data_IF_098043920975
#
_entry.id   IF_098043920975
#
_cell.length_a   1.000
_cell.length_b   1.000
_cell.length_c   1.000
_cell.angle_alpha   90.00
_cell.angle_beta   90.00
_cell.angle_gamma   90.00
#
_symmetry.space_group_name_H-M   'P 1'
#
loop_
_entity.id
_entity.type
_entity.pdbx_description
1 polymer ?
#
# COMPACT_ATOMS: atom_id res chain seq x y z
N UNK A 1 25.63 -14.67 20.99
CA UNK A 1 25.04 -13.94 19.64
C UNK A 1 25.29 -14.93 18.76
N UNK A 2 23.91 -15.72 18.14
CA UNK A 2 24.14 -15.88 16.48
C UNK A 2 24.47 -14.92 16.14
N UNK A 3 25.36 -15.05 15.39
CA UNK A 3 25.32 -13.85 13.83
C UNK A 3 24.16 -13.96 13.09
N UNK A 4 23.03 -12.93 13.11
CA UNK A 4 21.96 -12.92 12.28
C UNK A 4 22.36 -12.86 10.78
N UNK A 5 21.62 -13.49 10.17
CA UNK A 5 21.65 -13.69 8.97
C UNK A 5 21.76 -12.53 8.01
N UNK A 6 23.20 -12.98 6.93
CA UNK A 6 23.34 -11.82 5.76
C UNK A 6 22.16 -11.89 4.63
N UNK A 7 21.66 -10.85 4.34
CA UNK A 7 20.34 -11.03 3.29
C UNK A 7 20.78 -9.61 2.58
N UNK A 8 21.02 -10.31 0.92
CA UNK A 8 21.66 -9.66 -0.45
C UNK A 8 20.27 -9.01 -0.79
N UNK A 9 19.97 -7.86 -1.23
CA UNK A 9 18.95 -7.09 -2.37
C UNK A 9 19.66 -6.87 -3.20
N UNK A 10 19.38 -7.41 -4.48
CA UNK A 10 19.31 -6.77 -5.95
C UNK A 10 18.58 -6.09 -6.48
N UNK A 11 18.83 -4.82 -6.79
CA UNK A 11 17.66 -3.96 -7.05
C UNK A 11 17.14 -3.25 -5.66
N UNK A 12 17.81 -2.74 -5.04
CA UNK A 12 17.90 -2.53 -3.45
C UNK A 12 17.18 -0.53 -3.37
N UNK A 13 17.50 -0.20 -4.28
CA UNK A 13 17.14 1.43 -4.69
C UNK A 13 15.72 1.76 -5.14
N UNK A 14 15.27 0.85 -5.01
CA UNK A 14 14.07 0.39 -5.80
C UNK A 14 12.72 0.84 -4.48
N UNK A 15 11.88 1.88 -4.81
CA UNK A 15 10.86 1.91 -3.33
C UNK A 15 10.65 0.61 -2.84
N UNK A 16 9.98 -0.33 -3.29
CA UNK A 16 8.96 -1.60 -2.40
C UNK A 16 10.33 -2.29 -2.04
N UNK A 17 11.45 -2.56 -2.67
CA UNK A 17 12.98 -3.01 -1.99
C UNK A 17 13.12 -2.31 -0.74
N UNK A 18 13.67 -0.97 -1.15
CA UNK A 18 14.38 0.02 0.13
C UNK A 18 13.34 -0.22 1.25
N UNK A 19 12.51 -0.16 1.22
CA UNK A 19 11.68 0.00 2.53
C UNK A 19 11.57 -2.05 2.84
N UNK A 20 11.66 -2.69 2.75
CA UNK A 20 11.87 -3.99 2.81
C UNK A 20 13.46 -4.44 3.72
N UNK A 21 14.36 -3.64 2.83
CA UNK A 21 15.55 -3.62 3.65
C UNK A 21 15.61 -2.70 4.88
N UNK A 22 15.01 -1.40 4.81
CA UNK A 22 14.99 -1.00 6.01
C UNK A 22 14.53 -1.51 7.47
N UNK A 23 13.29 -2.34 7.51
CA UNK A 23 12.83 -2.93 8.04
C UNK A 23 13.58 -3.69 8.81
N UNK A 24 14.12 -4.55 7.87
CA UNK A 24 14.90 -5.91 8.48
C UNK A 24 16.57 -5.39 9.18
N UNK A 25 16.67 -4.39 8.71
CA UNK A 25 18.34 -3.33 9.21
C UNK A 25 17.63 -2.54 10.58
N UNK A 26 16.23 -2.30 10.85
CA UNK A 26 15.78 -2.43 11.87
C UNK A 26 16.08 -3.87 12.69
N UNK A 27 15.42 -4.26 12.20
CA UNK A 27 15.30 -6.03 13.06
C UNK A 27 16.70 -6.11 13.18
N UNK A 28 17.63 -5.79 13.06
CA UNK A 28 19.11 -5.55 13.27
C UNK A 28 19.44 -6.92 11.98
N UNK A 29 19.09 -7.26 11.22
CA UNK A 29 19.53 -8.56 10.08
C UNK A 29 21.17 -7.59 9.67
N UNK A 30 21.96 -7.92 8.65
CA UNK A 30 22.73 -7.36 8.41
C UNK A 30 22.63 -7.65 6.80
N UNK A 31 22.46 -6.24 6.18
CA UNK A 31 21.84 -6.00 5.14
C UNK A 31 22.94 -5.78 3.87
N UNK A 32 23.13 -6.28 2.72
CA UNK A 32 23.80 -6.08 1.52
C UNK A 32 22.50 -5.55 0.42
N UNK A 33 23.42 -4.86 -0.96
CA UNK A 33 22.75 -4.88 -1.75
C UNK A 33 23.10 -4.35 -3.21
N UNK A 34 22.75 -3.99 -3.98
CA UNK A 34 23.51 -3.88 -5.29
C UNK A 34 22.07 -2.99 -5.87
N UNK A 35 22.63 -1.63 -6.26
CA UNK A 35 21.99 -1.11 -8.04
C UNK A 35 22.57 -0.54 -8.99
N UNK A 36 22.16 0.31 -9.69
CA UNK A 36 22.70 0.63 -10.87
C UNK A 36 23.30 1.79 -10.81
N UNK A 37 22.98 2.74 -9.78
CA UNK A 37 22.55 4.65 -9.80
C UNK A 37 22.33 4.26 -8.07
N UNK A 38 23.26 5.73 -7.51
CA UNK A 38 23.07 6.45 -6.39
C UNK A 38 21.76 6.89 -6.24
N UNK A 39 21.30 6.92 -5.32
CA UNK A 39 20.09 7.71 -4.88
C UNK A 39 19.60 7.56 -3.91
N UNK A 40 19.14 8.79 -3.30
CA UNK A 40 18.86 9.47 -2.18
C UNK A 40 18.38 8.12 -1.18
N UNK A 41 17.42 7.32 -1.36
CA UNK A 41 17.07 6.03 -1.26
C UNK A 41 18.92 5.13 -0.44
N UNK A 42 19.13 5.14 -1.85
CA UNK A 42 20.47 4.29 -1.70
C UNK A 42 21.28 4.73 -0.23
N UNK A 43 21.56 6.19 -0.29
CA UNK A 43 22.41 6.79 0.86
C UNK A 43 21.63 6.84 2.30
N UNK A 44 20.43 6.77 2.04
CA UNK A 44 19.88 6.18 3.39
C UNK A 44 19.79 5.42 4.36
N UNK A 45 19.83 3.88 2.91
CA UNK A 45 20.18 2.83 3.68
C UNK A 45 21.55 2.39 4.13
N UNK A 46 22.24 2.80 3.33
CA UNK A 46 24.03 3.14 3.35
C UNK A 46 23.94 4.05 5.10
N UNK A 47 23.47 5.57 5.85
CA UNK A 47 23.17 5.65 7.17
C UNK A 47 22.24 4.76 7.87
N UNK A 48 21.55 3.83 7.35
CA UNK A 48 20.98 2.89 8.54
C UNK A 48 22.20 1.45 8.54
N UNK A 49 22.79 1.54 7.87
CA UNK A 49 24.00 0.71 8.13
C UNK A 49 24.04 -0.51 7.03
N UNK A 50 23.42 -0.32 5.94
CA UNK A 50 23.00 -1.38 4.85
C UNK A 50 24.57 -1.48 3.79
N UNK A 51 25.33 -2.24 3.45
CA UNK A 51 26.38 -2.14 2.74
C UNK A 51 25.78 -2.14 1.03
N UNK A 52 26.21 -1.11 0.53
CA UNK A 52 25.66 -1.54 -0.89
C UNK A 52 26.84 -1.19 -1.83
N UNK A 53 26.62 -1.40 -2.90
CA UNK A 53 27.54 -1.62 -3.86
C UNK A 53 26.78 -1.29 -5.24
N UNK A 54 27.60 -0.38 -6.07
CA UNK A 54 27.21 0.27 -7.09
C UNK A 54 27.47 -0.34 -8.70
N UNK A 55 26.64 -1.00 -9.33
CA UNK A 55 26.41 -2.13 -10.30
C UNK A 55 26.28 -3.61 -10.02
N UNK A 56 25.63 -4.09 -11.11
CA UNK A 56 25.81 -5.68 -10.97
C UNK A 56 26.79 -6.11 -10.68
N UNK A 57 27.80 -7.31 -10.13
CA UNK A 57 28.64 -7.53 -10.62
C UNK A 57 28.84 -8.77 -9.50
N UNK A 58 29.11 -10.13 -9.76
CA UNK A 58 29.31 -11.39 -8.92
C UNK A 58 29.98 -11.32 -7.58
N UNK A 59 31.06 -10.40 -7.63
CA UNK A 59 31.73 -10.33 -7.12
C UNK A 59 31.38 -9.42 -5.48
N UNK A 60 29.99 -9.11 -5.45
CA UNK A 60 29.33 -8.24 -4.65
C UNK A 60 28.27 -9.45 -3.56
N UNK A 61 28.75 -10.64 -4.11
CA UNK A 61 28.23 -11.71 -3.41
C UNK A 61 29.42 -13.00 -3.14
N UNK A 62 29.21 -13.15 -1.65
CA UNK A 62 30.21 -14.46 -1.23
C UNK A 62 29.52 -15.59 -0.29
N UNK A 63 29.92 -16.56 0.24
CA UNK A 63 29.37 -17.65 1.19
C UNK A 63 28.76 -17.34 2.56
N UNK A 64 29.24 -15.62 2.94
CA UNK A 64 28.45 -14.95 3.76
C UNK A 64 26.96 -14.63 3.42
N UNK A 65 26.56 -14.54 2.28
CA UNK A 65 24.95 -14.04 2.04
C UNK A 65 24.12 -15.36 2.10
N UNK A 66 23.16 -15.35 3.41
CA UNK A 66 21.82 -16.33 3.45
C UNK A 66 21.14 -16.06 2.68
N UNK A 67 20.82 -15.51 2.43
CA UNK A 67 19.14 -15.35 0.89
C UNK A 67 19.85 -13.79 0.08
N UNK A 68 19.56 -14.20 -1.04
CA UNK A 68 19.33 -13.06 -1.83
C UNK A 68 17.74 -12.52 -2.04
N UNK A 69 17.55 -11.84 -2.23
CA UNK A 69 16.13 -10.67 -2.32
C UNK A 69 16.01 -9.85 -4.25
N UNK A 70 15.17 -10.47 -4.97
CA UNK A 70 15.40 -9.63 -5.90
C UNK A 70 14.06 -9.09 -6.35
N UNK A 71 14.10 -7.49 -6.94
CA UNK A 71 12.68 -7.08 -7.53
C UNK A 71 12.00 -8.16 -9.26
N UNK A 72 10.96 -7.88 -9.54
CA UNK A 72 10.43 -8.56 -10.45
C UNK A 72 11.43 -7.92 -11.83
N UNK A 73 11.95 -6.66 -11.90
CA UNK A 73 12.93 -6.44 -12.50
C UNK A 73 14.23 -6.76 -13.17
N UNK A 74 14.46 -7.71 -12.22
CA UNK A 74 16.13 -8.33 -11.96
C UNK A 74 16.04 -9.44 -12.94
N UNK A 75 16.76 -9.61 -14.21
CA UNK A 75 16.98 -10.76 -14.80
C UNK A 75 17.26 -11.47 -14.78
N UNK A 76 16.63 -12.64 -14.85
CA UNK A 76 17.54 -14.32 -14.59
C UNK A 76 18.81 -14.14 -14.54
N UNK A 77 19.56 -13.79 -15.70
CA UNK A 77 20.96 -13.62 -16.15
C UNK A 77 21.68 -12.81 -15.36
N UNK A 78 20.92 -11.81 -14.79
CA UNK A 78 21.69 -10.80 -13.31
C UNK A 78 23.28 -11.66 -13.19
N UNK A 79 24.22 -11.42 -12.58
CA UNK A 79 25.37 -11.83 -12.92
C UNK A 79 25.86 -12.50 -11.20
N UNK A 80 24.93 -11.47 -10.47
CA UNK A 80 24.47 -11.60 -9.04
C UNK A 80 23.49 -12.80 -8.57
N UNK A 81 22.40 -13.06 -9.41
CA UNK A 81 21.68 -14.13 -9.49
C UNK A 81 22.14 -15.48 -9.71
N UNK A 82 23.46 -15.52 -10.88
CA UNK A 82 23.88 -16.57 -11.50
C UNK A 82 24.78 -17.13 -10.27
N UNK A 83 25.47 -15.76 -9.60
CA UNK A 83 26.18 -16.25 -8.79
C UNK A 83 25.68 -16.85 -7.33
N UNK A 84 24.61 -16.27 -6.76
CA UNK A 84 23.73 -17.02 -5.81
C UNK A 84 23.80 -17.95 -6.06
N UNK A 85 22.66 -18.51 -7.44
CA UNK A 85 22.51 -20.12 -7.54
C UNK A 85 23.71 -21.19 -7.72
N UNK A 86 24.96 -20.94 -8.17
CA UNK A 86 26.17 -21.50 -8.06
C UNK A 86 26.76 -21.58 -6.62
N UNK A 87 26.37 -20.31 -5.61
CA UNK A 87 26.72 -20.60 -4.11
C UNK A 87 25.72 -21.40 -3.63
N UNK A 88 24.30 -21.82 -4.06
CA UNK A 88 23.53 -22.57 -3.54
C UNK A 88 22.40 -21.64 -2.48
N UNK A 89 23.03 -20.26 -2.66
CA UNK A 89 22.43 -19.23 -1.69
C UNK A 89 20.35 -18.97 -2.35
N UNK A 90 19.83 -19.05 -1.42
CA UNK A 90 18.00 -18.93 -2.32
C UNK A 90 18.17 -17.96 -2.76
N UNK A 91 17.50 -17.58 -3.60
CA UNK A 91 17.14 -16.48 -4.39
C UNK A 91 15.49 -16.26 -4.49
N UNK A 92 15.19 -15.28 -3.55
CA UNK A 92 13.41 -15.54 -3.28
C UNK A 92 13.14 -13.49 -3.79
N UNK A 93 11.49 -13.99 -4.46
CA UNK A 93 11.16 -13.16 -4.20
C UNK A 93 10.77 -11.77 -3.58
N UNK A 94 10.53 -10.17 -4.15
CA UNK A 94 10.31 -9.14 -2.87
C UNK A 94 8.92 -9.41 -2.10
N UNK A 95 8.08 -9.88 -2.68
CA UNK A 95 7.02 -10.10 -1.92
C UNK A 95 6.89 -11.02 -1.15
N UNK A 96 7.40 -12.18 -1.78
CA UNK A 96 7.98 -13.02 -0.72
C UNK A 96 9.10 -12.85 0.20
N UNK A 97 9.87 -12.16 0.76
CA UNK A 97 10.45 -11.27 1.93
C UNK A 97 9.44 -10.62 2.41
N UNK A 98 8.17 -9.79 1.82
CA UNK A 98 7.48 -9.12 2.39
C UNK A 98 6.59 -9.91 3.23
N UNK A 99 6.01 -11.44 2.13
CA UNK A 99 5.16 -12.35 3.34
C UNK A 99 5.55 -12.63 4.40
N UNK A 100 7.07 -12.98 4.77
CA UNK A 100 8.20 -13.17 5.41
C UNK A 100 7.97 -12.15 6.86
N UNK A 101 8.22 -11.00 7.01
CA UNK A 101 7.73 -10.14 7.17
C UNK A 101 6.23 -9.91 8.05
N UNK A 102 5.70 -10.07 6.94
CA UNK A 102 4.07 -10.16 7.52
C UNK A 102 3.55 -10.80 8.45
N UNK A 103 4.19 -12.49 8.04
CA UNK A 103 3.58 -13.18 9.30
C UNK A 103 4.06 -12.91 10.34
N UNK A 104 4.93 -12.19 11.25
CA UNK A 104 5.44 -11.91 12.58
C UNK A 104 4.42 -11.10 13.23
N UNK A 105 3.49 -10.57 12.19
CA UNK A 105 2.49 -9.69 12.95
C UNK A 105 1.00 -9.81 12.37
N UNK A 106 0.03 -8.72 12.39
CA UNK A 106 -1.46 -9.23 12.11
C UNK A 106 -1.45 -8.29 10.81
N UNK A 107 -1.00 -9.02 9.77
CA UNK A 107 -1.07 -8.46 8.42
C UNK A 107 -2.24 -8.11 7.41
N UNK A 108 -1.77 -7.23 7.30
CA UNK A 108 -2.94 -6.21 6.64
C UNK A 108 -2.76 -5.63 4.93
N UNK A 109 -3.26 -6.03 4.19
CA UNK A 109 -2.86 -6.10 2.93
C UNK A 109 -3.75 -5.38 2.04
N UNK A 110 -3.29 -4.19 1.37
CA UNK A 110 -4.41 -3.14 0.32
C UNK A 110 -4.49 -3.49 -0.72
N UNK A 111 -5.03 -3.98 -1.28
CA UNK A 111 -4.93 -4.09 -2.70
C UNK A 111 -5.84 -3.44 -3.62
N UNK A 112 -6.12 -2.95 -5.25
CA UNK A 112 -7.13 -2.74 -6.42
C UNK A 112 -6.34 -2.30 -6.93
N UNK A 113 -7.23 -1.92 -7.86
CA UNK A 113 -6.06 -0.91 -9.35
C UNK A 113 -5.89 0.67 -8.65
N UNK A 114 -7.19 0.74 -8.26
CA UNK A 114 -6.66 2.37 -7.28
C UNK A 114 -7.19 2.42 -6.15
N UNK A 115 -6.08 3.29 -5.38
CA UNK A 115 -6.49 3.86 -3.92
C UNK A 115 -5.70 2.89 -2.64
N UNK A 116 -4.77 2.09 -3.58
CA UNK A 116 -4.01 1.36 -2.30
C UNK A 116 -3.07 2.05 -1.34
N UNK A 117 -2.54 3.11 -1.91
CA UNK A 117 -1.80 4.05 -1.19
C UNK A 117 -1.94 4.93 -0.56
N UNK A 118 -3.14 5.51 -0.68
CA UNK A 118 -3.87 6.28 0.00
C UNK A 118 -4.48 5.56 1.41
N UNK A 119 -4.95 4.21 1.07
CA UNK A 119 -6.03 3.62 1.72
C UNK A 119 -4.84 2.86 2.80
N UNK A 120 -3.92 2.27 2.28
CA UNK A 120 -2.79 1.94 3.27
C UNK A 120 -2.03 2.65 4.69
N UNK A 121 -1.84 4.41 3.63
CA UNK A 121 -1.39 5.46 4.34
C UNK A 121 -2.42 5.95 5.48
N UNK A 122 -3.68 6.35 5.27
CA UNK A 122 -4.66 6.26 5.84
C UNK A 122 -5.01 5.16 7.51
N UNK A 123 -4.35 3.83 7.18
CA UNK A 123 -4.72 3.17 7.86
C UNK A 123 -3.11 3.19 8.51
N UNK A 124 -1.99 3.48 8.08
CA UNK A 124 -0.77 3.90 9.32
C UNK A 124 -1.62 5.11 10.36
N UNK A 125 -1.77 5.72 9.54
CA UNK A 125 -2.50 7.38 10.37
C UNK A 125 -3.11 6.90 11.70
N UNK A 126 -4.21 5.98 11.13
CA UNK A 126 -5.25 5.70 12.38
C UNK A 126 -4.49 5.08 13.37
N UNK A 127 -3.82 4.37 12.66
CA UNK A 127 -2.69 3.12 13.88
C UNK A 127 -2.31 3.66 14.74
N UNK A 128 -1.38 4.61 14.20
CA UNK A 128 -0.18 5.38 14.93
C UNK A 128 -0.83 6.72 15.89
N UNK A 129 -1.79 7.11 15.14
CA UNK A 129 -2.30 8.32 16.39
C UNK A 129 -3.15 7.81 17.42
N UNK A 130 -3.45 6.49 17.38
CA UNK A 130 -4.28 5.78 18.52
C UNK A 130 -3.03 4.59 18.93
N UNK A 131 -1.89 5.19 19.00
CA UNK A 131 -1.00 3.78 20.26
C UNK A 131 -1.10 2.58 19.89
N UNK A 132 -1.49 1.91 18.59
CA UNK A 132 -1.28 0.79 18.24
C UNK A 132 -0.22 0.51 17.09
N UNK A 133 0.98 1.52 17.13
CA UNK A 133 2.58 1.42 16.52
C UNK A 133 2.52 0.53 15.32
N UNK A 134 1.69 0.49 14.49
CA UNK A 134 2.07 -0.61 13.71
C UNK A 134 3.59 -0.50 12.65
N UNK A 135 3.73 -1.93 12.41
CA UNK A 135 4.82 -2.11 11.12
C UNK A 135 4.20 -1.60 9.59
N UNK A 136 4.69 -0.39 8.69
CA UNK A 136 3.65 -0.21 7.29
C UNK A 136 5.14 -0.35 6.58
N UNK A 137 4.50 -0.23 4.97
CA UNK A 137 5.37 -0.61 3.81
C UNK A 137 4.63 0.04 2.78
N UNK A 138 4.77 1.22 2.20
CA UNK A 138 4.38 1.92 1.32
C UNK A 138 4.74 1.12 -0.44
N UNK A 139 4.36 1.09 -1.16
CA UNK A 139 4.35 1.11 -2.65
C UNK A 139 4.94 2.52 -2.85
N UNK A 140 4.52 3.74 -2.25
CA UNK A 140 5.45 5.14 -1.97
C UNK A 140 5.95 5.67 -1.28
N UNK A 141 6.42 6.93 -1.49
CA UNK A 141 6.79 7.85 -0.16
C UNK A 141 5.55 8.34 0.24
N UNK A 142 6.00 8.43 2.04
CA UNK A 142 4.93 8.78 2.99
C UNK A 142 5.21 9.60 3.78
N UNK A 143 5.16 10.88 4.01
CA UNK A 143 5.53 12.66 4.87
C UNK A 143 5.53 11.92 6.21
N UNK A 144 4.35 11.25 6.71
CA UNK A 144 4.06 11.55 7.81
C UNK A 144 4.65 10.22 8.59
N UNK A 145 5.84 9.46 8.10
CA UNK A 145 6.75 8.41 8.49
C UNK A 145 7.93 8.62 7.95
N UNK A 146 8.32 9.36 7.00
CA UNK A 146 9.72 9.66 7.21
C UNK A 146 10.09 8.80 5.50
N UNK A 147 9.18 8.21 5.00
CA UNK A 147 9.71 7.46 4.28
C UNK A 147 9.19 6.31 3.37
N UNK A 148 8.88 5.64 3.35
CA UNK A 148 8.23 4.34 2.54
C UNK A 148 8.11 3.03 3.28
N UNK A 149 8.45 3.31 4.31
CA UNK A 149 8.27 1.90 5.34
C UNK A 149 8.68 2.23 7.15
N UNK A 150 8.25 2.42 8.19
CA UNK A 150 8.24 1.95 9.51
C UNK A 150 8.42 0.57 10.21
N UNK A 151 9.19 -0.17 10.82
CA UNK A 151 8.89 -0.55 12.08
C UNK A 151 8.31 -0.03 13.07
N UNK A 152 7.02 -0.90 13.48
CA UNK A 152 6.49 -0.70 14.28
C UNK A 152 6.38 -1.73 15.88
N UNK A 153 6.30 -1.85 16.93
CA UNK A 153 6.64 -2.38 18.06
C UNK A 153 5.09 -3.50 18.24
N UNK A 154 4.04 -3.21 17.87
CA UNK A 154 2.66 -3.31 17.77
C UNK A 154 2.53 -4.12 17.22
N UNK A 155 0.96 -4.82 17.86
CA UNK A 155 0.34 -6.21 16.65
C UNK A 155 0.28 -6.12 14.88
N UNK A 156 -0.08 -4.83 14.53
CA UNK A 156 -0.42 -5.09 13.20
C UNK A 156 0.84 -4.76 12.31
N UNK A 157 0.50 -4.74 10.86
CA UNK A 157 1.72 -4.90 9.98
C UNK A 157 0.76 -4.50 8.68
N UNK A 158 0.65 -3.28 8.03
CA UNK A 158 0.18 -2.67 7.15
C UNK A 158 1.10 -2.38 5.78
N UNK A 159 0.37 -3.03 4.66
CA UNK A 159 0.83 -3.49 3.81
C UNK A 159 0.34 -2.65 2.42
N UNK A 160 0.91 -2.20 1.27
CA UNK A 160 0.52 -1.95 0.23
C UNK A 160 0.47 -3.69 -0.83
N UNK A 161 -0.81 -4.23 -1.53
CA UNK A 161 -0.20 -5.25 -2.08
C UNK A 161 -0.79 -5.00 -3.36
N UNK A 162 0.81 -5.62 -4.10
CA UNK A 162 0.93 -5.44 -5.79
C UNK A 162 -0.21 -6.14 -6.58
N UNK A 163 -1.13 -6.25 -7.48
CA UNK A 163 -1.83 -7.17 -8.34
C UNK A 163 -0.97 -6.81 -9.68
N UNK A 164 -0.02 -6.12 -10.12
CA UNK A 164 0.23 -5.77 -10.99
C UNK A 164 1.21 -6.80 -11.95
N UNK A 165 1.81 -8.02 -11.02
CA UNK A 165 2.77 -8.77 -11.50
C UNK A 165 2.16 -10.27 -10.92
N UNK A 166 1.41 -10.45 -9.80
CA UNK A 166 0.48 -11.38 -9.50
C UNK A 166 1.33 -11.53 -7.61
N UNK A 167 2.07 -10.65 -7.55
CA UNK A 167 2.79 -10.49 -6.56
C UNK A 167 2.26 -11.20 -5.22
N UNK A 168 0.99 -10.07 -4.66
CA UNK A 168 0.29 -10.07 -3.71
C UNK A 168 -0.73 -11.60 -3.51
N UNK A 169 -0.28 -12.45 -4.31
CA UNK A 169 -0.49 -13.71 -4.07
C UNK A 169 0.63 -14.65 -3.21
N UNK A 170 1.46 -14.07 -3.15
CA UNK A 170 2.31 -14.02 -2.16
C UNK A 170 2.47 -14.36 -0.55
N UNK A 171 1.39 -13.14 -0.37
CA UNK A 171 1.56 -12.74 0.93
C UNK A 171 0.28 -13.16 1.66
N UNK A 172 0.71 -13.34 2.69
CA UNK A 172 -0.09 -14.07 4.16
C UNK A 172 -1.03 -12.58 4.92
N UNK A 173 -1.98 -12.35 4.32
CA UNK A 173 -2.60 -11.27 5.13
C UNK A 173 -3.46 -12.24 6.32
N UNK A 174 -3.80 -11.31 7.30
CA UNK A 174 -4.76 -11.99 8.47
C UNK A 174 -6.08 -10.60 7.75
N UNK A 175 -5.89 -9.03 7.35
CA UNK A 175 -6.98 -9.14 6.67
C UNK A 175 -6.80 -8.53 5.57
N UNK A 176 -7.61 -8.35 4.56
CA UNK A 176 -7.59 -8.07 3.35
C UNK A 176 -8.26 -6.91 2.67
N UNK A 177 -7.80 -5.91 2.55
CA UNK A 177 -8.81 -4.73 1.53
C UNK A 177 -8.75 -4.58 -0.34
N UNK A 178 -9.97 -5.11 -0.87
CA UNK A 178 -10.16 -4.81 -2.41
C UNK A 178 -10.60 -3.48 -2.53
N UNK A 179 -10.12 -2.18 -2.86
CA UNK A 179 -10.55 -0.95 -3.12
C UNK A 179 -11.67 -0.84 -4.42
N UNK A 180 -11.30 -1.55 -5.79
CA UNK A 180 -11.18 -1.57 -7.12
C UNK A 180 -10.83 -2.91 -7.85
N UNK A 181 -11.89 -3.16 -8.56
CA UNK A 181 -11.16 -4.30 -9.94
C UNK A 181 -11.63 -3.34 -11.16
N UNK A 182 -10.10 -2.92 -12.06
CA UNK A 182 -10.29 -2.39 -13.42
C UNK A 182 -9.51 -3.47 -14.02
N UNK A 183 -9.48 -3.23 -15.68
CA UNK A 183 -8.76 -3.76 -16.86
C UNK A 183 -7.52 -3.12 -16.41
N UNK A 184 -7.05 -3.66 -15.67
CA UNK A 184 -5.31 -2.96 -15.77
C UNK A 184 -4.53 -4.48 -15.75
N UNK A 185 -3.33 -4.04 -16.31
CA UNK A 185 -2.17 -4.88 -16.56
C UNK A 185 -2.85 -6.07 -16.94
N UNK A 186 -3.78 -5.93 -18.25
CA UNK A 186 -3.59 -7.49 -19.41
C UNK A 186 -2.47 -7.77 -19.84
N UNK A 187 -1.27 -6.81 -19.72
CA UNK A 187 -0.07 -7.51 -20.50
C UNK A 187 0.75 -8.97 -19.57
N UNK A 188 -0.06 -8.84 -18.21
CA UNK A 188 0.38 -10.16 -17.47
C UNK A 188 -0.57 -10.60 -17.21
N UNK A 189 -1.78 -10.37 -17.54
CA UNK A 189 -3.12 -11.24 -16.86
C UNK A 189 -4.02 -11.86 -17.90
N UNK A 190 -3.88 -11.33 -19.00
CA UNK A 190 -4.08 -11.56 -20.41
C UNK A 190 -5.69 -11.20 -20.37
N UNK A 191 -6.50 -11.45 -19.59
CA UNK A 191 -8.17 -11.60 -20.02
C UNK A 191 -8.42 -11.07 -18.31
N UNK A 192 -9.61 -10.37 -17.97
CA UNK A 192 -10.47 -9.81 -16.71
C UNK A 192 -10.76 -10.88 -16.03
N UNK A 193 -11.09 -12.14 -16.63
CA UNK A 193 -11.62 -13.25 -16.14
C UNK A 193 -10.19 -13.88 -14.70
N UNK A 194 -8.51 -13.42 -15.74
CA UNK A 194 -7.86 -14.04 -14.70
C UNK A 194 -7.80 -13.10 -13.74
N UNK A 195 -7.61 -11.62 -14.08
CA UNK A 195 -7.51 -10.42 -13.39
C UNK A 195 -8.60 -10.87 -11.79
N UNK A 196 -10.03 -10.69 -12.01
CA UNK A 196 -10.99 -11.18 -11.48
C UNK A 196 -10.73 -12.94 -10.24
N UNK A 197 -10.23 -13.83 -11.17
CA UNK A 197 -9.80 -14.81 -10.25
C UNK A 197 -8.38 -14.59 -9.04
N UNK A 198 -7.22 -13.62 -9.51
CA UNK A 198 -6.33 -13.34 -8.91
C UNK A 198 -7.11 -12.63 -7.25
N UNK A 199 -7.96 -11.95 -7.85
CA UNK A 199 -8.62 -10.94 -6.68
C UNK A 199 -9.04 -11.94 -5.78
N UNK A 200 -10.25 -13.16 -6.26
CA UNK A 200 -10.57 -13.74 -5.99
C UNK A 200 -9.82 -14.70 -4.88
N UNK A 201 -8.77 -14.78 -5.33
CA UNK A 201 -7.86 -15.86 -4.54
C UNK A 201 -6.86 -15.30 -3.61
N UNK A 202 -6.54 -13.74 -3.73
CA UNK A 202 -6.49 -12.85 -2.86
C UNK A 202 -7.54 -13.21 -1.77
N UNK A 203 -8.21 -12.42 -1.68
CA UNK A 203 -9.57 -12.31 -0.85
C UNK A 203 -9.43 -14.06 0.09
N UNK A 204 -9.73 -15.02 -0.89
CA UNK A 204 -10.00 -16.60 -0.46
C UNK A 204 -8.55 -16.28 0.57
N UNK A 205 -7.54 -16.01 0.90
CA UNK A 205 -6.07 -16.17 1.66
C UNK A 205 -6.33 -15.68 3.13
N UNK A 206 -7.39 -14.53 3.00
CA UNK A 206 -7.69 -14.30 4.63
C UNK A 206 -8.21 -15.21 5.16
N UNK A 207 -7.78 -15.86 6.53
CA UNK A 207 -7.61 -17.26 7.15
C UNK A 207 -9.36 -16.72 8.38
N UNK A 208 -9.45 -17.80 8.40
CA UNK A 208 -11.43 -17.70 9.29
C UNK A 208 -10.66 -17.44 10.31
N UNK A 209 -10.08 -16.40 10.89
CA UNK A 209 -9.66 -15.54 11.86
C UNK A 209 -9.63 -14.31 11.91
N UNK A 210 -9.37 -13.90 10.46
CA UNK A 210 -9.30 -12.55 9.70
C UNK A 210 -10.69 -12.39 9.28
N UNK A 211 -10.48 -10.87 8.30
CA UNK A 211 -12.13 -10.53 7.62
C UNK A 211 -11.69 -9.96 6.32
N UNK A 212 -12.34 -9.86 5.64
CA UNK A 212 -12.15 -9.36 4.08
C UNK A 212 -12.83 -7.31 4.05
N UNK A 213 -12.28 -6.67 3.63
CA UNK A 213 -13.17 -5.61 3.36
C UNK A 213 -13.45 -5.27 1.86
N UNK A 214 -14.33 -5.22 1.33
CA UNK A 214 -14.92 -4.76 0.04
C UNK A 214 -15.63 -3.82 -0.59
N UNK A 215 -15.04 -2.58 -1.73
CA UNK A 215 -15.73 -1.70 -1.51
C UNK A 215 -17.38 -2.45 -2.66
N UNK A 216 -18.24 -2.20 -2.09
CA UNK A 216 -19.18 -2.87 -2.46
C UNK A 216 -19.98 -2.43 -3.56
N UNK A 217 -19.98 -0.63 -4.31
CA UNK A 217 -20.10 0.23 -5.41
C UNK A 217 -19.40 0.10 -6.44
N UNK A 218 -17.89 -1.23 -6.01
CA UNK A 218 -17.37 -1.20 -7.35
C UNK A 218 -17.90 -2.75 -8.41
N UNK A 219 -18.24 -2.41 -9.47
CA UNK A 219 -18.80 -3.41 -10.18
C UNK A 219 -17.79 -4.73 -10.30
N UNK A 220 -16.49 -5.09 -9.68
CA UNK A 220 -15.65 -5.53 -9.93
C UNK A 220 -15.29 -6.57 -9.30
N UNK A 221 -15.19 -5.83 -7.79
CA UNK A 221 -15.72 -6.46 -6.42
C UNK A 221 -17.03 -6.98 -6.33
N UNK A 222 -17.99 -6.16 -6.54
CA UNK A 222 -19.19 -6.96 -6.61
C UNK A 222 -20.34 -8.20 -6.86
N UNK A 223 -19.08 -8.35 -8.18
CA UNK A 223 -18.96 -9.45 -8.90
C UNK A 223 -17.99 -10.71 -8.25
N UNK A 224 -17.60 -10.66 -7.27
CA UNK A 224 -17.08 -11.32 -6.71
C UNK A 224 -17.56 -12.02 -5.12
N UNK A 225 -18.07 -11.25 -4.46
CA UNK A 225 -18.79 -11.19 -3.47
C UNK A 225 -19.79 -12.49 -3.34
N UNK A 226 -20.40 -13.60 -4.56
CA UNK A 226 -20.93 -14.74 -4.58
C UNK A 226 -19.95 -15.57 -4.28
N UNK A 227 -18.94 -15.59 -4.76
CA UNK A 227 -17.67 -16.48 -5.22
C UNK A 227 -16.99 -16.37 -3.46
N UNK A 228 -16.93 -15.61 -2.58
CA UNK A 228 -16.34 -15.56 -1.22
C UNK A 228 -17.61 -15.50 -0.17
N UNK A 229 -18.62 -15.66 -0.58
CA UNK A 229 -19.67 -15.81 0.24
C UNK A 229 -19.64 -16.88 1.17
N UNK A 230 -19.84 -17.13 2.30
CA UNK A 230 -19.67 -18.25 3.02
C UNK A 230 -18.18 -19.03 3.32
N UNK A 231 -16.79 -18.32 2.58
CA UNK A 231 -15.52 -18.42 2.62
C UNK A 231 -14.97 -18.08 3.44
N UNK A 232 -14.80 -16.99 3.44
CA UNK A 232 -14.34 -15.76 4.28
C UNK A 232 -15.22 -14.33 4.83
N UNK A 233 -15.40 -14.62 6.18
CA UNK A 233 -15.76 -13.37 6.88
C UNK A 233 -15.35 -12.16 6.20
N UNK A 234 -16.40 -11.02 5.33
CA UNK A 234 -15.85 -9.97 4.96
C UNK A 234 -16.68 -9.29 5.01
N UNK A 235 -16.84 -7.83 5.20
CA UNK A 235 -17.57 -6.33 5.26
C UNK A 235 -17.32 -5.69 4.05
N UNK A 236 -18.50 -4.74 3.99
CA UNK A 236 -18.44 -4.06 2.75
C UNK A 236 -18.41 -2.22 2.96
N UNK A 237 -18.09 -1.59 1.85
CA UNK A 237 -18.36 -0.42 2.10
C UNK A 237 -18.78 0.19 1.02
N UNK A 238 -19.30 1.69 0.68
CA UNK A 238 -19.65 2.06 -0.41
C UNK A 238 -20.84 3.59 0.10
N UNK A 239 -21.36 3.80 -1.06
CA UNK A 239 -22.38 5.20 -1.03
C UNK A 239 -23.98 3.85 -1.29
N UNK A 240 -23.63 2.64 -1.70
CA UNK A 240 -24.71 2.14 -1.43
C UNK A 240 -25.58 1.53 -0.09
N UNK A 241 -26.51 1.52 -0.05
CA UNK A 241 -27.54 1.01 1.36
C UNK A 241 -26.94 -0.13 1.50
N UNK A 242 -27.15 -1.20 0.38
CA UNK A 242 -26.86 -2.14 0.92
C UNK A 242 -25.09 -2.40 1.45
N UNK A 243 -24.45 -1.58 1.68
CA UNK A 243 -23.39 -1.75 2.33
C UNK A 243 -23.23 -2.04 3.48
N UNK A 244 -22.04 -2.30 5.02
CA UNK A 244 -21.96 -2.82 6.21
C UNK A 244 -21.49 -0.94 6.31
N UNK A 245 -20.73 -0.68 5.72
CA UNK A 245 -19.93 0.77 5.92
C UNK A 245 -20.68 1.86 4.67
N UNK A 246 -21.53 2.63 5.18
CA UNK A 246 -21.95 3.72 4.05
C UNK A 246 -21.91 5.19 4.42
N UNK A 247 -21.29 6.15 3.55
CA UNK A 247 -20.86 7.34 3.58
C UNK A 247 -22.39 8.01 3.10
N UNK A 248 -22.52 9.18 4.03
CA UNK A 248 -23.75 9.33 3.66
C UNK A 248 -23.45 10.93 3.57
N UNK A 249 -24.52 12.33 2.81
CA UNK A 249 -24.29 13.67 2.81
C UNK A 249 -23.00 14.50 2.73
N UNK A 250 -21.91 13.81 1.64
CA UNK A 250 -20.89 14.03 1.11
C UNK A 250 -20.80 15.67 0.90
N UNK A 251 -20.07 16.69 1.46
CA UNK A 251 -19.52 17.48 1.22
C UNK A 251 -18.71 17.58 0.49
N UNK A 252 -18.12 18.49 -0.40
CA UNK A 252 -16.80 18.83 -0.53
C UNK A 252 -16.63 20.18 -0.62
N UNK A 253 -15.81 20.82 -0.08
CA UNK A 253 -15.75 22.27 0.76
C UNK A 253 -14.36 22.71 0.08
N UNK A 254 -13.45 23.06 -0.98
CA UNK A 254 -12.28 23.28 -1.61
C UNK A 254 -11.40 21.56 -0.98
N UNK A 255 -10.41 21.41 -0.39
CA UNK A 255 -9.50 20.69 0.22
C UNK A 255 -10.03 19.66 1.31
N UNK A 256 -11.28 20.15 1.57
CA UNK A 256 -12.08 19.26 2.67
C UNK A 256 -13.02 18.60 2.19
N UNK A 257 -12.94 17.58 2.83
CA UNK A 257 -14.30 16.46 2.13
C UNK A 257 -14.68 16.29 3.57
N UNK A 258 -16.20 16.34 3.79
CA UNK A 258 -17.06 15.99 4.86
C UNK A 258 -18.32 14.90 4.38
N UNK A 259 -18.40 14.07 5.21
CA UNK A 259 -19.59 13.04 5.16
C UNK A 259 -19.68 12.00 6.44
N UNK A 260 -20.86 11.83 6.65
CA UNK A 260 -21.41 10.96 7.48
C UNK A 260 -21.30 9.44 7.35
N UNK A 261 -20.72 8.95 8.85
CA UNK A 261 -20.81 7.51 8.59
C UNK A 261 -22.08 6.53 8.71
N UNK A 262 -22.05 5.68 8.22
CA UNK A 262 -23.60 4.76 9.20
C UNK A 262 -23.27 3.43 9.07
N UNK A 263 -23.37 2.73 9.91
CA UNK A 263 -22.99 0.93 9.83
C UNK A 263 -24.23 0.38 10.57
N UNK A 264 -25.32 -0.72 9.95
CA UNK A 264 -26.19 -1.28 10.44
C UNK A 264 -27.51 -0.44 11.08
N UNK A 265 -27.35 0.81 9.84
CA UNK A 265 -28.79 1.85 10.24
C UNK A 265 -28.39 2.88 11.18
N UNK A 266 -27.30 2.65 12.01
CA UNK A 266 -26.65 3.82 12.74
C UNK A 266 -25.94 4.87 12.42
N UNK A 267 -26.19 6.02 12.13
CA UNK A 267 -25.46 7.15 11.85
C UNK A 267 -24.35 7.04 13.74
N UNK A 268 -22.79 7.20 12.68
CA UNK A 268 -22.25 7.05 14.16
C UNK A 268 -21.53 8.44 14.35
N UNK A 269 -21.52 9.40 13.47
CA UNK A 269 -21.15 10.85 13.22
C UNK A 269 -20.30 10.81 11.47
N UNK A 270 -20.15 12.04 11.74
CA UNK A 270 -19.17 12.89 10.90
C UNK A 270 -17.89 12.76 10.56
N UNK A 271 -17.09 12.67 9.44
CA UNK A 271 -15.84 12.69 9.23
C UNK A 271 -15.57 13.63 8.18
N UNK A 272 -14.37 14.16 8.61
CA UNK A 272 -13.60 14.98 8.27
C UNK A 272 -11.91 14.78 7.64
N UNK A 273 -11.80 14.82 5.87
CA UNK A 273 -10.71 14.37 5.75
C UNK A 273 -10.36 16.26 5.09
N UNK A 274 -8.82 16.22 5.18
CA UNK A 274 -8.37 17.62 4.75
C UNK A 274 -7.55 17.15 3.19
N UNK A 275 -8.41 15.94 2.38
CA UNK A 275 -8.37 15.78 1.21
C UNK A 275 -9.55 15.76 0.31
N UNK A 276 -9.12 16.19 -0.80
CA UNK A 276 -10.60 16.70 -1.67
C UNK A 276 -10.74 15.35 -2.35
N UNK A 277 -11.94 15.24 -2.96
CA UNK A 277 -12.67 14.01 -3.99
C UNK A 277 -13.45 12.98 -3.14
N UNK A 278 -14.44 12.36 -3.90
CA UNK A 278 -15.03 11.30 -3.83
C UNK A 278 -14.36 10.35 -3.91
N UNK A 279 -13.47 10.06 -4.12
CA UNK A 279 -12.71 8.58 -4.27
C UNK A 279 -12.07 8.14 -2.89
N UNK A 280 -11.58 9.69 -2.05
CA UNK A 280 -10.83 9.90 -0.83
C UNK A 280 -11.52 9.10 0.11
N UNK A 281 -13.17 9.52 0.26
CA UNK A 281 -14.56 8.80 0.88
C UNK A 281 -14.27 7.46 0.60
N UNK A 282 -14.08 7.42 -0.29
CA UNK A 282 -14.20 5.72 -0.39
C UNK A 282 -12.91 4.75 0.29
N UNK A 283 -11.76 5.83 0.05
CA UNK A 283 -10.59 5.17 0.50
C UNK A 283 -10.57 5.17 2.33
N UNK A 284 -11.11 6.13 2.85
CA UNK A 284 -11.31 6.44 4.00
C UNK A 284 -12.25 5.62 5.00
N UNK A 285 -13.61 5.66 3.81
CA UNK A 285 -14.79 4.28 4.77
C UNK A 285 -13.70 2.79 4.53
N UNK A 286 -13.16 2.40 3.69
CA UNK A 286 -12.19 0.80 3.65
C UNK A 286 -11.11 1.04 4.84
N UNK A 287 -10.69 2.42 5.26
CA UNK A 287 -9.72 2.41 6.49
C UNK A 287 -10.45 2.34 8.06
N UNK A 288 -11.64 3.31 7.69
CA UNK A 288 -12.99 3.37 9.37
C UNK A 288 -12.80 1.97 9.22
N UNK A 289 -13.59 1.10 8.52
CA UNK A 289 -14.17 -0.49 8.24
C UNK A 289 -12.85 -1.22 9.05
N UNK A 290 -11.69 -0.91 8.51
CA UNK A 290 -10.54 -2.01 9.33
C UNK A 290 -10.46 -1.38 10.41
N UNK A 291 -10.22 -0.29 11.17
CA UNK A 291 -9.71 0.54 12.62
C UNK A 291 -10.79 0.11 13.39
N UNK A 292 -12.12 0.18 12.99
CA UNK A 292 -13.46 -0.36 14.04
C UNK A 292 -13.37 -1.34 14.06
N UNK A 293 -13.12 -2.64 13.26
CA UNK A 293 -12.94 -4.51 13.44
C UNK A 293 -11.82 -4.86 14.05
N UNK A 294 -10.87 -3.52 14.20
CA UNK A 294 -9.71 -3.57 14.96
C UNK A 294 -9.66 -3.35 16.33
N UNK A 295 -10.84 -2.79 16.34
CA UNK A 295 -10.74 -2.45 17.80
C UNK A 295 -10.67 -0.71 18.26
N UNK A 296 -11.16 0.11 17.12
CA UNK A 296 -10.32 1.63 17.50
C UNK A 296 -12.12 2.11 17.51
N UNK A 297 -12.07 3.06 18.35
CA UNK A 297 -13.28 3.59 18.54
C UNK A 297 -13.85 4.85 17.40
N UNK A 298 -15.17 4.82 17.10
CA UNK A 298 -15.00 5.87 15.85
C UNK A 298 -14.95 7.13 16.60
N UNK A 299 -14.87 7.25 17.86
CA UNK A 299 -14.22 8.97 18.02
C UNK A 299 -12.48 9.29 17.71
N UNK A 300 -12.39 7.81 18.46
CA UNK A 300 -10.67 7.84 17.76
C UNK A 300 -10.21 7.96 16.57
N UNK A 301 -10.97 7.06 15.64
CA UNK A 301 -11.02 7.24 13.77
C UNK A 301 -11.21 9.18 13.47
N UNK A 302 -12.38 9.12 13.72
CA UNK A 302 -12.76 10.47 13.58
C UNK A 302 -11.58 12.04 13.95
N UNK A 303 -11.26 11.76 14.76
CA UNK A 303 -10.58 12.60 15.69
C UNK A 303 -8.83 12.84 14.75
N UNK A 304 -8.44 11.66 14.32
CA UNK A 304 -7.08 11.02 13.63
C UNK A 304 -7.23 11.11 12.36
N UNK A 305 -8.60 11.70 11.45
CA UNK A 305 -8.63 11.60 9.89
C UNK A 305 -7.98 13.16 9.51
N UNK A 306 -8.27 13.90 10.05
CA UNK A 306 -8.21 15.40 9.64
C UNK A 306 -6.92 15.41 9.73
N UNK A 307 -6.17 14.87 10.59
CA UNK A 307 -4.39 15.14 10.40
C UNK A 307 -3.55 14.46 9.83
N UNK A 308 -4.25 13.84 8.31
CA UNK A 308 -3.82 13.08 7.45
C UNK A 308 -3.88 14.40 5.89
N UNK A 309 -2.27 14.49 5.81
CA UNK A 309 -1.94 15.63 4.99
C UNK A 309 -1.47 15.22 2.88
N UNK A 310 -2.16 13.89 3.13
CA UNK A 310 -1.64 13.54 1.56
C UNK A 310 -0.61 12.13 1.99
N UNK A 311 -0.24 11.62 0.32
CA UNK A 311 0.83 11.07 0.14
C UNK A 311 1.45 11.81 -1.32
N UNK A 312 2.54 11.48 -1.14
CA UNK A 312 3.41 12.73 -2.34
C UNK A 312 3.02 11.87 -3.18
N UNK A 313 2.93 13.02 -4.44
CA UNK A 313 2.36 12.86 -5.66
C UNK A 313 1.28 11.88 -5.96
N UNK A 314 0.29 12.58 -4.97
CA UNK A 314 -1.45 12.02 -5.18
C UNK A 314 -2.13 13.66 -4.54
N UNK A 315 -2.71 14.04 -5.82
CA UNK A 315 -3.09 15.85 -6.07
C UNK A 315 -2.50 16.65 -4.84
N UNK A 316 -0.83 16.64 -5.01
CA UNK A 316 -0.09 16.88 -3.92
C UNK A 316 0.18 18.47 -4.52
N UNK A 317 -0.12 19.57 -3.13
CA UNK A 317 -0.06 20.44 -3.07
C UNK A 317 1.63 20.82 -3.27
N UNK A 318 2.24 21.16 -4.54
CA UNK A 318 3.81 21.21 -4.65
C UNK A 318 3.89 23.08 -4.42
N UNK A 319 3.56 23.58 -4.82
CA UNK A 319 3.90 25.20 -4.92
C UNK A 319 2.48 25.59 -5.01
N UNK A 320 2.73 27.37 -4.98
CA UNK A 320 2.01 27.92 -4.90
C UNK A 320 2.72 29.51 -5.77
N UNK A 321 2.70 29.63 -6.85
CA UNK A 321 3.39 31.12 -7.74
C UNK A 321 2.38 32.02 -8.54
N UNK A 322 2.99 33.72 -7.31
CA UNK A 322 1.31 34.35 -8.64
C UNK A 322 0.07 33.61 -8.39
N UNK A 323 -0.25 33.02 -7.80
CA UNK A 323 -1.89 32.92 -7.46
C UNK A 323 -2.01 31.46 -8.29
N UNK A 324 -0.83 31.29 -9.03
CA UNK A 324 -1.39 29.41 -9.76
C UNK A 324 -1.01 28.65 -8.68
N UNK A 325 -1.69 27.38 -8.14
CA UNK A 325 -1.60 26.61 -7.93
C UNK A 325 -1.35 25.62 -8.48
N UNK A 326 0.26 25.05 -8.11
CA UNK A 326 0.63 23.58 -8.99
C UNK A 326 0.61 22.21 -8.09
N UNK A 327 0.17 21.29 -8.78
CA UNK A 327 -0.42 19.97 -7.82
C UNK A 327 0.43 19.17 -8.95
N UNK A 328 0.82 17.92 -7.65
CA UNK A 328 1.98 16.81 -8.36
C UNK A 328 0.79 15.63 -8.48
N UNK A 329 0.56 14.78 -8.81
CA UNK A 329 -0.15 13.75 -9.07
C UNK A 329 0.36 12.64 -10.02
N UNK A 330 0.19 11.19 -9.63
CA UNK A 330 0.61 10.05 -10.46
C UNK A 330 -0.25 9.74 -10.82
N UNK A 331 -1.46 10.36 -11.68
CA UNK A 331 -2.70 9.52 -12.08
C UNK A 331 -1.89 9.11 -13.24
N UNK A 332 -2.17 8.04 -14.36
CA UNK A 332 -1.56 7.27 -15.16
C UNK A 332 -3.17 6.87 -16.25
N UNK A 333 -3.86 6.06 -15.39
CA UNK A 333 -4.77 5.73 -15.45
C UNK A 333 -6.23 6.33 -16.29
N UNK A 334 -7.19 6.40 -16.94
CA UNK A 334 -7.80 7.79 -17.66
C UNK A 334 -9.07 7.65 -16.28
N UNK A 335 -9.27 6.95 -15.55
CA UNK A 335 -10.29 6.95 -14.30
C UNK A 335 -9.53 7.95 -13.36
N UNK A 336 -8.21 7.48 -12.68
CA UNK A 336 -7.23 8.60 -12.22
C UNK A 336 -7.19 10.28 -12.97
N UNK A 337 -6.60 9.92 -14.06
CA UNK A 337 -6.48 11.60 -15.02
C UNK A 337 -8.01 12.42 -14.91
N UNK A 338 -9.24 11.43 -14.80
CA UNK A 338 -10.81 11.75 -14.93
C UNK A 338 -10.94 12.41 -13.60
N UNK A 339 -10.64 11.50 -12.32
CA UNK A 339 -10.69 12.00 -10.70
C UNK A 339 -9.64 12.90 -10.70
N UNK A 340 -8.64 13.58 -11.08
CA UNK A 340 -7.79 14.64 -11.15
C UNK A 340 -8.50 15.54 -11.42
N UNK A 341 -9.06 15.51 -12.93
CA UNK A 341 -9.10 17.01 -13.32
C UNK A 341 -10.24 17.54 -12.73
N UNK A 342 -11.65 16.34 -12.43
CA UNK A 342 -12.84 16.87 -11.71
C UNK A 342 -12.62 17.43 -10.24
N UNK A 343 -11.52 17.02 -9.66
CA UNK A 343 -10.60 17.25 -8.18
C UNK A 343 -10.55 19.10 -8.54
N UNK A 344 -9.23 19.31 -9.62
CA UNK A 344 -8.76 20.35 -10.04
C UNK A 344 -9.65 21.40 -10.09
N UNK A 345 -11.35 21.49 -11.11
CA UNK A 345 -11.96 22.34 -10.97
C UNK A 345 -12.93 22.35 -10.07
N UNK A 346 -13.07 21.48 -8.99
CA UNK A 346 -13.99 21.99 -7.60
C UNK A 346 -13.14 22.70 -6.75
N UNK A 347 -11.92 22.25 -6.55
CA UNK A 347 -10.80 23.25 -5.65
C UNK A 347 -10.84 24.79 -6.35
N UNK A 348 -11.77 25.36 -6.96
CA UNK A 348 -11.96 26.74 -7.74
C UNK A 348 -11.29 27.16 -8.55
N UNK A 349 -10.53 26.03 -9.18
CA UNK A 349 -9.24 26.86 -10.46
C UNK A 349 -10.59 27.20 -11.75
N UNK A 350 -10.26 28.56 -11.80
CA UNK A 350 -10.38 29.05 -13.52
C UNK A 350 -10.18 28.99 -14.33
N UNK A 351 -8.84 28.05 -13.85
CA UNK A 351 -8.53 27.03 -15.77
C UNK A 351 -7.49 26.11 -14.92
N UNK A 352 -7.97 24.81 -15.56
CA UNK A 352 -6.54 24.05 -15.29
C UNK A 352 -5.99 23.51 -16.49
N UNK A 353 -4.31 23.59 -16.31
CA UNK A 353 -3.34 23.25 -17.38
C UNK A 353 -3.08 21.97 -16.54
N UNK A 354 -3.04 20.74 -17.30
CA UNK A 354 -2.34 19.98 -16.94
C UNK A 354 -0.76 19.40 -18.38
N UNK A 355 0.05 19.08 -17.71
CA UNK A 355 1.45 19.10 -18.62
C UNK A 355 1.66 17.82 -19.00
#
# INVERSE_FOLDING_TARGET
MYAREKIHFIGIGGVGMSGIAQLLLELGYNISGSDLQVSEITERLVNLGAMIYLGHHENNLDNSVHTVVVSSAIPINNPEVVKAKSLGIPVIQRAEMLSRLMKRQKGIAVAGAHGKTTTTSLLALLFEKNNYDPTVVLGGEFNDIGGNAKLGQGEFFVAEADESDGSFLKLAPIITVVTNIEDDHLDFYGTQEKIKAAFSEFILKTPPDGFAVLCLDDPGVAQLIPEVKGKVKFITYGFSSAADYIARDVKLEGFVTRFSVENQGKVWGEITLNIPGKYNVYNALAAIAVGRECGLSFADIAASLPDFRGVQRRFEKVAEVDGIYIYDDYAHHPSELKATLATAKRVGAERVVAV
#
